data_IF_431620567082
#
_entry.id   IF_431620567082
#
_cell.length_a   1.000
_cell.length_b   1.000
_cell.length_c   1.000
_cell.angle_alpha   90.00
_cell.angle_beta   90.00
_cell.angle_gamma   90.00
#
_symmetry.space_group_name_H-M   'P 1'
#
loop_
_entity.id
_entity.type
_entity.pdbx_description
1 polymer ?
#
# COMPACT_ATOMS: atom_id res chain seq x y z
N UNK A 1 12.89 -18.04 20.37
CA UNK A 1 13.10 -18.44 19.01
C UNK A 1 13.65 -17.31 18.73
N UNK A 2 12.49 -16.46 18.10
CA UNK A 2 12.99 -15.06 17.42
C UNK A 2 14.07 -14.45 18.36
N UNK A 3 13.98 -14.07 19.85
CA UNK A 3 15.40 -13.14 20.52
C UNK A 3 16.53 -13.67 20.11
N UNK A 4 16.61 -15.32 19.74
CA UNK A 4 18.44 -15.96 19.28
C UNK A 4 18.80 -15.06 18.06
N UNK A 5 17.90 -14.76 17.00
CA UNK A 5 18.28 -14.24 16.23
C UNK A 5 18.85 -13.04 15.76
N UNK A 6 18.50 -12.57 17.29
CA UNK A 6 18.72 -10.84 17.27
C UNK A 6 18.71 -9.97 16.25
N UNK A 7 17.31 -9.66 15.75
CA UNK A 7 17.10 -8.96 14.39
C UNK A 7 16.92 -7.77 14.57
N UNK A 8 18.04 -6.59 14.21
CA UNK A 8 18.33 -4.65 14.02
C UNK A 8 16.50 -4.79 13.62
N UNK A 9 15.75 -5.34 12.94
CA UNK A 9 14.50 -4.85 12.32
C UNK A 9 13.61 -5.88 11.87
N UNK A 10 12.41 -5.87 11.54
CA UNK A 10 11.89 -6.83 11.09
C UNK A 10 10.71 -6.50 10.02
N UNK A 11 10.39 -7.40 9.21
CA UNK A 11 9.43 -6.56 8.29
C UNK A 11 8.00 -7.83 8.37
N UNK A 12 7.37 -7.27 8.63
CA UNK A 12 5.49 -7.68 8.40
C UNK A 12 4.95 -7.54 6.73
N UNK A 13 5.23 -8.07 5.79
CA UNK A 13 4.28 -8.26 5.02
C UNK A 13 3.21 -9.14 4.74
N UNK A 14 1.61 -8.64 4.53
CA UNK A 14 0.66 -9.55 4.67
C UNK A 14 0.67 -10.63 5.99
N UNK A 15 1.04 -9.98 7.29
CA UNK A 15 1.04 -10.70 8.09
C UNK A 15 -0.42 -10.33 8.75
N UNK A 16 -0.97 -11.95 8.97
CA UNK A 16 -2.40 -11.60 9.40
C UNK A 16 -2.35 -12.05 11.20
N UNK A 17 -1.31 -12.17 11.77
CA UNK A 17 -1.28 -12.11 13.44
C UNK A 17 -1.15 -10.69 13.96
N UNK A 18 -1.82 -10.25 15.52
CA UNK A 18 -1.04 -9.20 16.38
C UNK A 18 0.00 -9.70 16.64
N UNK A 19 0.91 -8.89 16.76
CA UNK A 19 2.36 -8.96 17.40
C UNK A 19 1.43 -8.54 18.74
N UNK A 20 2.32 -9.35 19.88
CA UNK A 20 2.34 -9.04 21.08
C UNK A 20 3.75 -8.10 21.36
N UNK A 21 3.13 -7.19 22.64
CA UNK A 21 4.56 -6.23 23.33
C UNK A 21 5.65 -7.17 23.11
N UNK A 22 5.57 -8.41 24.02
CA UNK A 22 7.15 -9.15 23.75
C UNK A 22 7.40 -9.50 22.50
N UNK A 23 7.25 -9.65 21.48
CA UNK A 23 7.88 -9.77 19.98
C UNK A 23 7.84 -8.50 19.55
N UNK A 24 7.29 -7.10 19.61
CA UNK A 24 7.55 -5.69 19.12
C UNK A 24 8.85 -5.22 19.54
N UNK A 25 9.22 -5.64 21.21
CA UNK A 25 9.94 -5.29 21.48
C UNK A 25 11.57 -5.72 21.52
N UNK A 26 11.52 -6.66 20.60
CA UNK A 26 12.69 -7.83 19.99
C UNK A 26 13.59 -6.62 18.75
N UNK A 27 12.99 -6.19 17.83
CA UNK A 27 14.03 -5.41 16.86
C UNK A 27 14.70 -3.92 17.17
N UNK A 28 15.87 -4.16 17.31
CA UNK A 28 16.28 -2.79 17.66
C UNK A 28 15.77 -1.22 17.21
N UNK A 29 15.45 -1.59 15.61
CA UNK A 29 14.58 -0.62 14.82
C UNK A 29 12.88 -0.94 14.70
N UNK A 30 12.66 -2.00 16.01
CA UNK A 30 11.15 -2.31 15.41
C UNK A 30 10.80 -3.08 14.05
N UNK A 31 9.24 -3.14 13.99
CA UNK A 31 8.87 -4.04 12.69
C UNK A 31 8.16 -3.03 11.99
N UNK A 32 8.52 -3.24 10.73
CA UNK A 32 7.86 -2.27 9.38
C UNK A 32 6.54 -3.24 9.18
N UNK A 33 5.71 -2.78 9.00
CA UNK A 33 4.27 -3.35 8.54
C UNK A 33 3.87 -2.55 7.33
N UNK A 34 3.45 -3.98 6.44
CA UNK A 34 2.97 -3.05 5.16
C UNK A 34 1.36 -3.36 4.57
N UNK A 35 0.74 -2.13 5.31
CA UNK A 35 -0.77 -2.02 5.04
C UNK A 35 -1.43 -1.84 3.74
N UNK A 36 -2.12 -2.65 3.03
CA UNK A 36 -3.05 -2.24 2.24
C UNK A 36 -3.82 -1.51 2.36
N UNK A 37 -3.90 0.09 2.42
CA UNK A 37 -4.82 0.85 2.92
C UNK A 37 -3.92 2.53 3.18
N UNK A 38 -4.88 3.11 3.19
CA UNK A 38 -4.32 4.44 3.57
C UNK A 38 -4.97 5.19 4.83
N UNK A 39 -3.56 5.18 6.17
CA UNK A 39 -3.77 5.30 7.03
C UNK A 39 -4.09 7.13 7.47
N UNK A 40 -5.05 7.38 8.98
CA UNK A 40 -5.62 6.62 8.90
C UNK A 40 -6.95 5.48 8.96
N UNK A 41 -7.51 6.12 7.68
CA UNK A 41 -9.12 6.17 7.30
C UNK A 41 -9.31 4.74 7.09
N UNK A 42 -8.44 4.07 6.53
CA UNK A 42 -9.02 2.54 6.71
C UNK A 42 -8.01 1.56 6.90
N UNK A 43 -8.49 1.19 8.12
CA UNK A 43 -7.49 0.00 8.48
C UNK A 43 -7.87 -1.53 8.72
N UNK A 44 -7.10 -2.53 9.06
CA UNK A 44 -7.40 -3.55 9.04
C UNK A 44 -7.34 -4.54 7.87
N UNK A 45 -8.21 -5.29 7.83
CA UNK A 45 -8.58 -6.37 6.49
C UNK A 45 -8.86 -5.94 5.43
N UNK A 46 -8.31 -6.59 4.08
CA UNK A 46 -8.74 -6.59 3.02
C UNK A 46 -9.62 -5.12 2.88
N UNK A 47 -8.98 -4.06 2.69
CA UNK A 47 -9.23 -2.92 2.80
C UNK A 47 -8.62 -2.54 0.98
N UNK A 48 -7.79 -2.96 0.26
CA UNK A 48 -8.13 -3.32 -1.30
C UNK A 48 -9.38 -3.90 -2.02
N UNK A 49 -9.98 -4.82 -1.45
CA UNK A 49 -11.11 -4.82 -1.71
C UNK A 49 -12.23 -4.06 -1.57
N UNK A 50 -12.22 -3.25 -0.65
CA UNK A 50 -13.39 -2.17 -0.03
C UNK A 50 -12.83 -1.01 -0.92
N UNK A 51 -11.64 -0.54 -1.49
CA UNK A 51 -11.05 0.09 -2.21
C UNK A 51 -12.05 0.07 -3.77
N UNK A 52 -11.74 -1.40 -4.02
CA UNK A 52 -12.12 -1.63 -5.26
C UNK A 52 -13.69 -1.56 -5.40
N UNK A 53 -14.41 -2.02 -4.46
CA UNK A 53 -15.34 -2.41 -4.07
C UNK A 53 -16.49 -0.79 -4.23
N UNK A 54 -15.69 0.29 -3.71
CA UNK A 54 -16.09 2.03 -3.32
C UNK A 54 -15.65 2.63 -4.88
N UNK A 55 -14.93 1.85 -5.60
CA UNK A 55 -14.43 2.39 -6.94
C UNK A 55 -13.63 3.95 -7.10
N UNK A 56 -13.02 3.41 -5.56
CA UNK A 56 -12.07 4.76 -5.25
C UNK A 56 -10.67 5.17 -6.16
N UNK A 57 -11.12 6.24 -7.16
CA UNK A 57 -9.68 6.56 -7.84
C UNK A 57 -8.18 6.20 -7.22
N UNK A 58 -8.24 5.72 -6.19
CA UNK A 58 -7.07 5.41 -5.37
C UNK A 58 -6.90 4.38 -4.26
N UNK A 59 -6.25 3.39 -4.64
CA UNK A 59 -5.78 2.45 -3.08
C UNK A 59 -4.43 2.72 -2.82
N UNK A 60 -4.03 2.42 -1.82
CA UNK A 60 -2.86 2.98 -1.17
C UNK A 60 -2.03 1.60 0.04
N UNK A 61 -1.13 1.55 -0.42
CA UNK A 61 -0.60 0.83 0.53
C UNK A 61 0.86 1.85 1.63
N UNK A 62 0.59 1.24 2.33
CA UNK A 62 1.30 2.47 3.64
C UNK A 62 1.94 1.43 4.02
N UNK A 63 3.60 1.91 4.26
CA UNK A 63 4.49 0.85 5.35
C UNK A 63 4.50 2.13 6.81
N UNK A 64 4.38 1.26 7.76
CA UNK A 64 4.26 1.92 8.58
C UNK A 64 5.12 1.21 10.42
N UNK A 65 5.26 1.73 11.07
CA UNK A 65 6.40 0.86 12.61
C UNK A 65 4.62 -0.10 13.22
N UNK A 66 4.90 -0.47 14.01
CA UNK A 66 4.07 -1.55 14.82
C UNK A 66 4.26 -1.11 16.12
N UNK A 67 3.27 -0.67 16.50
CA UNK A 67 2.72 -0.41 17.86
C UNK A 67 1.90 -1.14 18.77
N UNK A 68 1.42 -1.25 19.51
CA UNK A 68 0.69 -2.03 20.22
C UNK A 68 -0.80 -1.94 20.13
N UNK A 69 -1.56 -1.22 18.64
CA UNK A 69 -2.46 -0.84 18.27
C UNK A 69 -2.49 -1.74 17.11
N UNK A 70 -3.63 -1.75 16.02
CA UNK A 70 -3.62 -2.27 14.32
C UNK A 70 -3.57 -1.25 13.69
N UNK A 71 -2.81 -1.25 12.62
CA UNK A 71 -2.26 -0.27 12.14
C UNK A 71 -2.54 1.26 12.06
N UNK A 72 -1.36 1.69 13.91
CA UNK A 72 -1.58 2.84 14.63
C UNK A 72 0.09 3.30 14.59
N UNK A 73 1.18 2.50 14.66
CA UNK A 73 2.34 2.99 14.48
C UNK A 73 2.78 3.85 13.36
N UNK A 74 3.61 4.56 13.69
CA UNK A 74 4.49 5.47 13.23
C UNK A 74 4.46 5.55 11.88
N UNK A 75 4.04 6.41 10.90
CA UNK A 75 3.77 6.43 9.59
C UNK A 75 5.51 6.18 9.30
N UNK A 76 5.58 5.66 7.80
CA UNK A 76 6.77 5.88 7.31
C UNK A 76 7.18 6.36 5.92
N UNK A 77 6.01 5.75 4.96
CA UNK A 77 5.95 6.08 3.92
C UNK A 77 4.74 5.59 2.86
N UNK A 78 4.22 6.11 1.88
CA UNK A 78 3.02 5.26 1.46
C UNK A 78 2.72 5.16 -0.35
N UNK A 79 2.31 4.72 -0.70
CA UNK A 79 2.34 4.77 -2.52
C UNK A 79 0.73 4.55 -2.92
N UNK A 80 0.36 5.28 -3.26
CA UNK A 80 -0.99 5.61 -4.09
C UNK A 80 -0.78 4.95 -5.52
N UNK A 81 -1.74 3.92 -5.83
CA UNK A 81 -2.00 3.08 -6.99
C UNK A 81 -3.25 3.27 -7.65
N UNK A 82 -3.51 3.78 -8.97
CA UNK A 82 -4.71 3.67 -9.81
C UNK A 82 -5.62 2.71 -9.62
N UNK A 83 -7.11 2.57 -9.33
CA UNK A 83 -7.65 1.04 -9.18
C UNK A 83 -8.43 1.13 -10.76
N UNK A 84 -7.68 -0.02 -11.05
CA UNK A 84 -8.49 -0.49 -12.35
C UNK A 84 -9.55 -1.45 -11.91
N UNK A 85 -10.94 -1.00 -12.52
CA UNK A 85 -11.94 -2.43 -12.24
C UNK A 85 -12.04 -3.42 -13.48
N UNK A 86 -10.88 -3.13 -14.41
CA UNK A 86 -11.12 -4.40 -15.38
C UNK A 86 -9.95 -4.80 -15.06
N UNK A 87 -9.28 -4.79 -14.17
CA UNK A 87 -7.85 -5.65 -13.24
C UNK A 87 -8.41 -6.52 -12.43
N UNK A 88 -8.07 -7.65 -12.36
CA UNK A 88 -8.21 -8.67 -11.17
C UNK A 88 -7.76 -7.66 -9.45
N UNK A 89 -8.44 -8.63 -8.91
CA UNK A 89 -8.18 -8.17 -7.44
C UNK A 89 -6.47 -8.51 -7.15
N UNK A 90 -5.75 -9.66 -7.49
CA UNK A 90 -4.23 -10.36 -7.61
C UNK A 90 -3.68 -9.29 -8.18
N UNK A 91 -3.86 -8.69 -9.05
CA UNK A 91 -3.07 -7.93 -10.25
C UNK A 91 -2.71 -6.15 -9.36
N UNK A 92 -3.87 -5.92 -8.53
CA UNK A 92 -3.66 -5.21 -7.49
C UNK A 92 -2.82 -5.03 -6.67
N UNK A 93 -2.87 -6.49 -5.85
CA UNK A 93 -2.49 -6.80 -4.61
C UNK A 93 -1.15 -6.51 -4.85
N UNK A 94 -0.30 -7.43 -6.73
CA UNK A 94 0.76 -7.77 -6.81
C UNK A 94 1.55 -6.28 -6.63
N UNK A 95 0.85 -5.63 -7.64
CA UNK A 95 1.39 -4.18 -7.87
C UNK A 95 1.88 -2.99 -6.54
N UNK A 96 0.94 -3.22 -5.33
CA UNK A 96 0.95 -2.55 -4.37
C UNK A 96 1.51 -3.33 -3.42
N UNK A 97 1.90 -4.63 -3.67
CA UNK A 97 2.96 -5.33 -2.61
C UNK A 97 4.26 -5.26 -2.61
N UNK A 98 4.53 -5.04 -4.41
CA UNK A 98 5.83 -4.61 -5.00
C UNK A 98 6.49 -3.24 -4.26
N UNK A 99 5.69 -2.18 -4.29
CA UNK A 99 5.20 -0.68 -4.18
C UNK A 99 5.66 -0.77 -2.40
N UNK A 100 4.83 -1.60 -1.71
CA UNK A 100 5.49 -1.30 -0.46
C UNK A 100 6.59 -2.22 0.29
N UNK A 101 6.81 -3.19 -0.41
CA UNK A 101 7.98 -3.91 -0.17
C UNK A 101 9.07 -2.72 -0.69
N UNK A 102 9.05 -2.41 -2.31
CA UNK A 102 10.35 -1.49 -1.72
C UNK A 102 10.56 -0.56 -1.05
N UNK A 103 9.53 0.08 -0.49
CA UNK A 103 9.49 1.24 0.73
C UNK A 103 10.30 0.55 1.89
N UNK A 104 9.61 -0.66 2.20
CA UNK A 104 10.50 -1.26 3.02
C UNK A 104 12.11 -1.45 2.64
N UNK A 105 12.37 -1.91 1.47
CA UNK A 105 13.81 -2.32 1.42
C UNK A 105 14.91 -0.83 1.52
N UNK A 106 13.91 0.32 1.12
CA UNK A 106 14.56 1.42 0.61
C UNK A 106 14.67 2.00 2.62
N UNK A 107 13.87 1.69 3.33
CA UNK A 107 13.88 2.00 4.86
C UNK A 107 15.35 1.10 5.10
N UNK A 108 15.43 0.03 5.04
CA UNK A 108 16.21 -0.90 5.49
C UNK A 108 17.76 -0.33 5.07
N UNK A 109 17.65 0.10 3.95
CA UNK A 109 19.01 0.33 3.36
C UNK A 109 19.20 1.96 4.28
N UNK A 110 18.73 3.12 4.41
CA UNK A 110 19.04 3.68 5.39
C UNK A 110 19.17 3.48 6.51
N UNK A 111 18.53 2.49 7.06
CA UNK A 111 19.07 2.35 8.35
C UNK A 111 20.28 1.58 8.54
N UNK A 112 20.67 0.53 7.25
CA UNK A 112 21.90 -0.15 7.54
C UNK A 112 22.81 1.09 6.97
N UNK A 113 22.70 2.44 7.11
CA UNK A 113 23.66 3.28 6.23
C UNK A 113 24.37 2.75 4.74
N UNK A 114 23.45 2.46 3.84
CA UNK A 114 24.48 2.10 3.01
C UNK A 114 23.52 2.91 1.78
N UNK A 115 22.24 3.86 2.23
CA UNK A 115 22.18 5.11 1.11
C UNK A 115 21.44 6.16 2.26
N UNK A 116 21.96 7.42 1.60
CA UNK A 116 21.97 8.39 2.61
C UNK A 116 20.34 8.82 3.23
N UNK A 117 20.03 8.78 4.73
CA UNK A 117 18.95 9.30 4.96
C UNK A 117 18.90 10.73 4.90
N UNK A 118 17.73 10.83 4.16
CA UNK A 118 17.50 12.22 3.43
C UNK A 118 16.35 12.92 4.92
N UNK A 119 16.14 12.06 6.10
CA UNK A 119 15.16 12.39 6.73
C UNK A 119 13.75 12.11 6.56
N UNK A 120 13.34 12.01 5.54
CA UNK A 120 12.03 11.84 5.07
C UNK A 120 11.34 10.66 5.23
N UNK A 121 12.10 9.76 5.72
CA UNK A 121 11.37 8.46 6.06
C UNK A 121 11.03 8.32 7.66
N UNK A 122 10.62 9.18 8.54
CA UNK A 122 10.03 9.48 9.79
C UNK A 122 9.27 11.01 9.92
N UNK A 123 8.67 11.26 8.53
CA UNK A 123 7.73 12.15 8.73
C UNK A 123 6.93 11.44 9.99
N UNK A 124 6.91 11.85 10.80
CA UNK A 124 5.87 11.57 12.41
C UNK A 124 5.09 12.28 11.14
N UNK A 125 3.89 12.10 10.23
CA UNK A 125 2.76 12.45 10.45
C UNK A 125 1.73 11.87 11.61
N UNK A 126 1.43 12.38 12.64
CA UNK A 126 0.44 12.43 13.57
C UNK A 126 -0.49 12.21 12.81
N UNK A 127 -0.79 11.10 12.31
CA UNK A 127 -2.50 11.20 11.66
C UNK A 127 -3.62 10.73 12.77
N UNK A 128 -3.57 10.42 13.73
CA UNK A 128 -4.26 10.46 15.22
C UNK A 128 -4.97 11.71 15.05
N UNK A 129 -4.29 13.36 14.37
CA UNK A 129 -4.80 14.58 14.52
C UNK A 129 -5.76 14.82 13.31
N UNK A 130 -6.22 13.32 12.30
CA UNK A 130 -7.11 13.46 11.22
C UNK A 130 -8.27 12.47 10.94
N UNK A 131 -8.34 12.45 11.98
CA UNK A 131 -10.23 11.47 12.88
C UNK A 131 -10.08 10.32 13.03
N UNK A 132 -11.06 9.45 13.63
CA UNK A 132 -11.19 8.23 13.36
C UNK A 132 -11.81 7.56 11.96
N UNK A 133 -10.40 7.03 11.71
CA UNK A 133 -11.08 5.96 10.32
C UNK A 133 -11.64 4.65 10.36
N UNK A 134 -11.88 4.19 9.63
CA UNK A 134 -12.68 3.12 9.31
C UNK A 134 -11.80 1.73 9.71
N UNK A 135 -12.40 1.05 10.66
CA UNK A 135 -11.38 -0.42 10.86
C UNK A 135 -12.71 -1.43 10.30
N UNK A 136 -11.66 -2.20 9.33
CA UNK A 136 -12.33 -3.56 8.41
C UNK A 136 -11.87 -4.24 9.10
N UNK A 137 -12.82 -5.48 8.85
CA UNK A 137 -12.59 -7.05 9.55
C UNK A 137 -12.49 -7.72 8.28
N UNK A 138 -12.35 -9.47 7.91
CA UNK A 138 -12.78 -10.19 7.28
C UNK A 138 -14.07 -10.03 6.78
N UNK A 139 -13.90 -9.80 4.98
CA UNK A 139 -15.52 -9.69 4.66
C UNK A 139 -16.31 -11.17 4.52
N UNK A 140 -17.49 -10.42 4.84
CA UNK A 140 -18.50 -11.62 5.11
C UNK A 140 -18.88 -12.02 3.41
N UNK A 141 -20.28 -13.04 3.76
CA UNK A 141 -20.84 -14.21 2.35
C UNK A 141 -21.10 -12.73 1.76
N UNK A 142 -21.83 -11.72 2.22
CA UNK A 142 -23.01 -10.68 1.47
C UNK A 142 -21.68 -9.74 1.08
N UNK A 143 -21.20 -8.92 1.51
CA UNK A 143 -19.47 -8.70 0.82
C UNK A 143 -18.94 -9.15 -0.80
N UNK A 144 -18.31 -10.55 -0.29
CA UNK A 144 -17.92 -11.23 -1.56
C UNK A 144 -19.30 -11.77 -2.63
N UNK A 145 -20.50 -11.63 -2.31
CA UNK A 145 -21.22 -12.08 -3.36
C UNK A 145 -21.36 -10.09 -3.93
N UNK A 146 -21.25 -9.33 -3.54
CA UNK A 146 -21.70 -7.61 -4.18
C UNK A 146 -20.34 -7.53 -4.52
N UNK A 147 -19.00 -7.79 -4.22
CA UNK A 147 -17.80 -8.17 -4.83
C UNK A 147 -18.06 -8.70 -6.67
N UNK A 148 -18.64 -9.96 -6.26
CA UNK A 148 -18.87 -10.75 -7.62
C UNK A 148 -19.83 -9.96 -8.77
N UNK A 149 -21.54 -9.66 -8.20
CA UNK A 149 -22.64 -8.80 -8.65
C UNK A 149 -21.95 -7.67 -9.59
N UNK A 150 -20.52 -7.31 -8.49
CA UNK A 150 -20.01 -5.72 -9.05
C UNK A 150 -18.86 -6.30 -10.53
N UNK A 151 -19.16 -7.79 -10.91
CA UNK A 151 -18.20 -8.16 -12.27
C UNK A 151 -16.56 -7.68 -11.61
N UNK A 152 -16.49 -7.75 -10.31
CA UNK A 152 -14.60 -7.82 -9.85
C UNK A 152 -14.45 -9.05 -9.62
N UNK A 153 -13.00 -8.92 -10.23
CA UNK A 153 -12.40 -10.50 -10.44
C UNK A 153 -11.33 -10.45 -9.46
N UNK A 154 -11.34 -11.69 -8.27
CA UNK A 154 -10.30 -12.01 -7.75
C UNK A 154 -9.03 -12.47 -8.34
N UNK A 155 -8.92 -12.96 -9.29
CA UNK A 155 -7.66 -12.93 -10.33
C UNK A 155 -8.16 -13.12 -11.47
N UNK A 156 -7.58 -13.19 -12.77
CA UNK A 156 -7.62 -12.93 -14.23
C UNK A 156 -6.36 -13.61 -14.66
N UNK A 157 -6.62 -14.28 -15.73
CA UNK A 157 -5.38 -15.20 -16.63
C UNK A 157 -4.64 -14.37 -17.71
N UNK A 158 -5.82 -13.41 -17.93
CA UNK A 158 -4.63 -12.19 -18.39
C UNK A 158 -3.46 -11.67 -17.46
N UNK A 159 -3.59 -11.99 -16.35
CA UNK A 159 -2.73 -10.95 -15.57
C UNK A 159 -1.39 -12.18 -15.21
N UNK A 160 -1.52 -12.96 -16.23
CA UNK A 160 -0.75 -13.71 -15.58
C UNK A 160 1.15 -13.30 -16.87
N UNK A 161 0.70 -12.68 -17.59
CA UNK A 161 1.24 -12.01 -18.29
C UNK A 161 2.46 -10.93 -17.67
N UNK A 162 1.27 -10.18 -17.17
CA UNK A 162 2.43 -9.57 -16.11
C UNK A 162 3.45 -9.78 -15.19
N UNK A 163 2.58 -11.28 -14.44
CA UNK A 163 3.30 -11.93 -13.42
C UNK A 163 4.89 -12.54 -14.24
N UNK A 164 4.78 -13.18 -15.57
CA UNK A 164 5.77 -13.90 -15.98
C UNK A 164 6.33 -12.27 -16.50
N UNK A 165 6.44 -11.11 -16.93
CA UNK A 165 7.17 -10.20 -17.18
C UNK A 165 8.30 -10.09 -16.16
N UNK A 166 7.42 -9.53 -14.62
CA UNK A 166 8.34 -9.55 -13.38
C UNK A 166 9.50 -10.53 -13.01
N UNK A 167 9.15 -11.84 -13.94
CA UNK A 167 10.43 -12.41 -13.66
C UNK A 167 11.21 -12.83 -15.26
N UNK A 168 11.14 -12.21 -16.14
CA UNK A 168 11.94 -12.18 -17.55
C UNK A 168 13.11 -11.74 -17.11
N UNK A 169 14.35 -12.48 -17.19
CA UNK A 169 15.82 -12.08 -17.00
C UNK A 169 16.65 -11.27 -17.73
N UNK A 170 15.39 -11.15 -18.79
CA UNK A 170 16.03 -10.21 -20.30
C UNK A 170 15.65 -9.07 -20.20
N UNK A 171 14.81 -8.38 -18.41
CA UNK A 171 14.65 -7.21 -18.65
C UNK A 171 16.07 -6.56 -17.83
N UNK A 172 16.42 -5.38 -18.19
CA UNK A 172 17.71 -4.89 -17.80
C UNK A 172 17.17 -4.19 -16.42
N UNK A 173 18.12 -4.59 -15.40
CA UNK A 173 18.38 -4.24 -13.66
C UNK A 173 17.27 -3.01 -13.73
N UNK A 174 17.18 -1.50 -14.30
CA UNK A 174 16.87 -0.63 -14.40
C UNK A 174 15.09 -1.24 -14.02
N UNK A 175 14.53 -2.09 -14.87
CA UNK A 175 12.81 -2.72 -14.67
C UNK A 175 12.85 -3.14 -13.43
N UNK A 176 13.89 -4.04 -13.00
CA UNK A 176 13.49 -4.54 -11.50
C UNK A 176 13.44 -3.40 -10.15
N UNK A 177 14.07 -2.14 -10.83
CA UNK A 177 14.24 -0.96 -9.85
C UNK A 177 12.88 0.24 -9.85
N UNK A 178 12.49 0.12 -10.97
CA UNK A 178 11.30 1.18 -11.63
C UNK A 178 9.76 0.94 -11.34
N UNK A 179 9.67 0.01 -10.59
CA UNK A 179 8.06 0.02 -10.02
C UNK A 179 8.14 0.88 -8.33
N UNK A 180 8.59 1.44 -8.28
CA UNK A 180 9.18 2.72 -7.11
C UNK A 180 9.87 3.84 -7.13
N UNK A 181 9.89 4.75 -8.54
CA UNK A 181 10.33 6.20 -8.42
C UNK A 181 9.05 6.72 -7.39
N UNK A 182 9.81 7.73 -6.27
CA UNK A 182 8.79 7.96 -5.16
C UNK A 182 7.82 9.17 -5.98
N UNK A 183 7.63 9.22 -7.12
CA UNK A 183 6.96 10.22 -8.01
C UNK A 183 6.30 9.21 -9.56
N UNK A 184 5.01 9.14 -8.76
CA UNK A 184 4.36 8.24 -9.73
C UNK A 184 3.97 8.56 -10.75
N UNK A 185 4.63 8.21 -11.60
CA UNK A 185 5.09 7.88 -13.36
C UNK A 185 5.07 5.83 -13.57
N UNK A 186 3.38 6.19 -13.38
CA UNK A 186 3.27 4.51 -14.07
C UNK A 186 3.75 4.49 -15.80
N UNK A 187 4.35 3.11 -15.68
CA UNK A 187 5.04 2.61 -17.32
C UNK A 187 3.71 2.68 -18.00
N UNK A 188 4.36 3.78 -18.71
CA UNK A 188 3.43 3.98 -20.18
C UNK A 188 3.69 3.04 -21.22
N UNK A 189 2.82 2.27 -21.55
CA UNK A 189 2.50 1.71 -22.75
C UNK A 189 0.67 2.22 -23.30
N UNK A 190 0.73 3.75 -24.26
CA UNK A 190 0.69 3.58 -25.57
C UNK A 190 0.56 5.03 -25.93
N UNK A 191 1.36 5.31 -27.11
CA UNK A 191 1.64 6.51 -27.47
C UNK A 191 0.32 7.30 -28.37
N UNK A 192 -0.55 8.28 -27.45
CA UNK A 192 -0.73 9.28 -28.19
C UNK A 192 -2.27 9.87 -27.40
N UNK A 193 -1.60 11.08 -26.65
CA UNK A 193 -2.67 12.01 -26.63
C UNK A 193 -2.17 13.27 -25.83
N UNK A 194 -2.30 14.73 -25.97
CA UNK A 194 -2.10 15.94 -26.59
C UNK A 194 -1.42 16.63 -25.37
N UNK A 195 -0.26 17.45 -25.01
CA UNK A 195 -0.03 18.22 -24.11
C UNK A 195 -0.50 18.79 -23.69
N UNK A 196 -1.39 19.09 -22.72
CA UNK A 196 -2.21 20.03 -22.19
C UNK A 196 -2.82 18.91 -20.64
N UNK A 197 -2.52 18.03 -20.08
CA UNK A 197 -2.68 17.63 -18.71
C UNK A 197 -1.21 17.22 -18.10
N UNK A 198 -0.45 17.66 -17.97
CA UNK A 198 1.07 17.75 -17.55
C UNK A 198 0.83 18.63 -15.91
N UNK A 199 -0.22 19.40 -15.86
CA UNK A 199 0.31 20.44 -14.71
C UNK A 199 -0.67 20.34 -13.49
N UNK A 200 -1.17 18.73 -13.33
CA UNK A 200 -2.31 18.93 -12.22
C UNK A 200 -1.74 17.68 -10.99
N UNK A 201 -0.70 17.58 -11.28
CA UNK A 201 -0.07 15.69 -10.38
C UNK A 201 -0.22 16.73 -9.05
N UNK A 202 0.17 17.91 -9.03
CA UNK A 202 0.87 18.33 -7.71
C UNK A 202 0.29 18.83 -6.28
N UNK A 203 -0.75 18.98 -6.34
CA UNK A 203 -1.73 19.33 -5.30
C UNK A 203 -2.77 18.67 -5.31
N UNK A 204 -3.33 16.99 -5.41
CA UNK A 204 -4.61 16.54 -5.11
C UNK A 204 -4.34 15.87 -3.65
N UNK A 205 -4.48 16.44 -2.57
CA UNK A 205 -5.14 16.21 -1.32
C UNK A 205 -7.07 15.94 -1.80
N UNK A 206 -6.94 16.38 -2.94
CA UNK A 206 -8.72 16.11 -2.89
C UNK A 206 -9.45 14.92 -2.98
N UNK A 207 -8.82 13.82 -3.56
CA UNK A 207 -9.50 13.01 -3.80
C UNK A 207 -10.31 11.92 -2.64
N UNK A 208 -9.32 12.31 -1.23
CA UNK A 208 -9.61 11.96 -0.07
C UNK A 208 -10.78 12.87 0.33
N UNK A 209 -10.96 14.25 0.18
CA UNK A 209 -11.49 15.18 0.73
C UNK A 209 -13.75 14.49 -0.11
N UNK A 210 -13.08 13.68 -1.11
CA UNK A 210 -14.72 13.45 -1.81
C UNK A 210 -14.90 12.49 -1.33
N UNK A 211 -14.24 11.45 -0.70
CA UNK A 211 -14.55 10.49 0.34
C UNK A 211 -15.50 10.69 1.66
N UNK A 212 -15.23 12.42 2.56
CA UNK A 212 -16.22 12.75 3.10
C UNK A 212 -17.52 13.35 2.61
N UNK A 213 -17.82 13.98 1.12
CA UNK A 213 -19.21 14.27 0.83
C UNK A 213 -20.08 12.63 0.12
N UNK A 214 -19.58 11.62 0.43
CA UNK A 214 -20.35 10.80 -0.18
C UNK A 214 -21.32 9.96 1.19
N UNK A 215 -20.45 10.35 2.16
CA UNK A 215 -20.58 10.05 3.59
C UNK A 215 -22.35 11.05 3.82
N UNK A 216 -21.80 12.48 3.66
CA UNK A 216 -23.04 13.27 4.47
C UNK A 216 -24.27 13.35 3.49
N UNK A 217 -24.67 12.17 2.57
CA UNK A 217 -25.67 12.25 1.90
C UNK A 217 -26.42 11.48 2.07
N UNK A 218 -26.46 10.47 3.43
CA UNK A 218 -27.10 9.68 3.88
C UNK A 218 -27.37 9.93 4.98
N UNK A 219 -28.42 11.40 5.22
CA UNK A 219 -28.69 11.41 6.91
C UNK A 219 -30.42 11.96 6.71
#
# INVERSE_FOLDING_TARGET
MIRRLAPDVMLSARFLQIFKAPVISIPTHGILNMHPGALPYYRGLYVDVRAMMRKLDFATTTVHEVDTGIDTGTFIDEYPFPVHLNKSLFWHRLNMDLAGLNIMFQHVMKLSGLIPDDGVARKTKDYRAHGEGEYFTYPNAEEWQQFQDMGLKLYDESDIDFVKGLFDKRLPNAVRMFTVSSKGEAATEDTTTSSSQKENIQNDQSCYQRADRLISTRS
#
